data_IF_670314803252
#
_entry.id   IF_670314803252
#
_cell.length_a   1.000
_cell.length_b   1.000
_cell.length_c   1.000
_cell.angle_alpha   90.00
_cell.angle_beta   90.00
_cell.angle_gamma   90.00
#
_symmetry.space_group_name_H-M   'P 1'
#
loop_
_entity.id
_entity.type
_entity.pdbx_description
1 polymer ?
#
# COMPACT_ATOMS: atom_id res chain seq x y z
N UNK A 1 -8.51 -17.70 -33.23
CA UNK A 1 -8.56 -17.32 -32.17
C UNK A 1 -7.61 -15.82 -32.14
N UNK A 2 -7.65 -15.36 -32.99
CA UNK A 2 -7.45 -13.76 -33.06
C UNK A 2 -8.13 -13.15 -32.15
N UNK A 3 -9.62 -13.59 -32.28
CA UNK A 3 -10.16 -12.74 -31.73
C UNK A 3 -10.64 -12.63 -30.54
N UNK A 4 -9.42 -13.46 -29.80
CA UNK A 4 -10.23 -13.35 -28.00
C UNK A 4 -8.65 -12.35 -27.71
N UNK A 5 -7.96 -11.99 -28.42
CA UNK A 5 -7.11 -10.92 -28.21
C UNK A 5 -7.47 -9.58 -28.68
N UNK A 6 -8.06 -9.54 -29.15
CA UNK A 6 -9.17 -8.30 -29.78
C UNK A 6 -9.84 -7.62 -28.68
N UNK A 7 -9.48 -6.69 -27.95
CA UNK A 7 -9.80 -5.46 -27.19
C UNK A 7 -8.85 -5.79 -26.14
N UNK A 8 -7.83 -6.32 -26.07
CA UNK A 8 -7.10 -6.58 -24.88
C UNK A 8 -6.15 -5.26 -24.90
N UNK A 9 -5.90 -4.95 -23.89
CA UNK A 9 -4.45 -3.31 -23.27
C UNK A 9 -3.41 -4.51 -23.48
N UNK A 10 -2.62 -3.68 -24.10
CA UNK A 10 -0.90 -3.73 -23.53
C UNK A 10 -0.59 -3.03 -21.98
N UNK A 11 0.49 -3.36 -21.55
CA UNK A 11 0.70 -3.28 -20.08
C UNK A 11 0.96 -1.65 -20.11
N UNK A 12 1.70 -0.99 -21.16
CA UNK A 12 1.95 0.15 -21.77
C UNK A 12 0.48 1.41 -21.73
N UNK A 13 -0.55 0.56 -22.02
CA UNK A 13 -1.95 1.32 -22.25
C UNK A 13 -2.31 1.53 -20.85
N UNK A 14 -2.98 0.44 -20.17
CA UNK A 14 -2.90 -0.24 -18.64
C UNK A 14 -2.24 1.35 -17.87
N UNK A 15 -0.64 1.44 -18.03
CA UNK A 15 0.42 1.88 -17.30
C UNK A 15 -0.57 3.75 -17.28
N UNK A 16 -0.89 4.17 -18.57
CA UNK A 16 -1.39 5.36 -18.90
C UNK A 16 -2.51 5.75 -18.07
N UNK A 17 -3.88 4.67 -18.47
CA UNK A 17 -5.11 4.33 -17.58
C UNK A 17 -5.04 4.50 -16.26
N UNK A 18 -4.39 4.04 -15.92
CA UNK A 18 -4.58 3.60 -13.98
C UNK A 18 -3.41 4.35 -13.38
N UNK A 19 -2.64 5.15 -13.55
CA UNK A 19 -1.62 6.10 -12.97
C UNK A 19 -0.16 4.66 -12.90
N UNK A 20 -0.55 3.74 -12.77
CA UNK A 20 0.72 2.43 -12.00
C UNK A 20 1.99 2.85 -13.63
N UNK A 21 3.15 2.48 -12.65
CA UNK A 21 4.20 2.32 -13.62
C UNK A 21 4.40 1.01 -14.32
N UNK A 22 4.79 0.93 -15.43
CA UNK A 22 4.97 -0.52 -16.57
C UNK A 22 5.84 -1.04 -15.26
N UNK A 23 6.75 -0.65 -14.62
CA UNK A 23 7.42 -1.37 -13.45
C UNK A 23 6.75 -1.88 -12.53
N UNK A 24 5.90 -1.29 -11.87
CA UNK A 24 4.57 -1.61 -10.81
C UNK A 24 3.97 -2.70 -11.40
N UNK A 25 3.31 -2.34 -12.39
CA UNK A 25 2.31 -3.44 -12.93
C UNK A 25 3.27 -4.76 -13.24
N UNK A 26 4.40 -4.73 -13.54
CA UNK A 26 4.89 -6.00 -13.46
C UNK A 26 5.63 -6.51 -12.48
N UNK A 27 5.67 -5.90 -11.36
CA UNK A 27 5.70 -6.32 -9.80
C UNK A 27 4.68 -7.15 -9.43
N UNK A 28 3.25 -6.15 -9.83
CA UNK A 28 2.37 -6.80 -9.11
C UNK A 28 2.07 -7.89 -10.02
N UNK A 29 2.01 -8.48 -11.00
CA UNK A 29 2.17 -9.80 -12.15
C UNK A 29 3.10 -10.66 -10.87
N UNK A 30 4.29 -10.48 -10.68
CA UNK A 30 4.95 -11.12 -9.91
C UNK A 30 4.29 -11.59 -8.55
N UNK A 31 3.83 -10.46 -7.65
CA UNK A 31 3.47 -11.17 -6.58
C UNK A 31 1.79 -11.66 -6.60
N UNK A 32 1.21 -11.73 -7.80
CA UNK A 32 0.06 -12.56 -8.16
C UNK A 32 -0.95 -11.27 -7.23
N UNK A 33 -0.85 -10.14 -7.03
CA UNK A 33 -1.54 -8.76 -7.19
C UNK A 33 -2.64 -8.73 -8.14
N UNK A 34 -2.13 -8.22 -9.16
CA UNK A 34 -3.38 -8.12 -10.52
C UNK A 34 -1.73 -8.55 -11.45
N UNK A 35 -2.75 -9.65 -12.42
CA UNK A 35 -2.21 -10.52 -13.34
C UNK A 35 -2.41 -10.17 -14.53
N UNK A 36 -2.01 -9.47 -15.56
CA UNK A 36 -2.85 -10.10 -17.04
C UNK A 36 -3.64 -11.12 -17.28
N UNK A 37 -4.62 -11.04 -18.18
CA UNK A 37 -5.21 -11.58 -18.79
C UNK A 37 -5.26 -12.66 -19.29
N UNK A 38 -3.83 -11.86 -20.33
CA UNK A 38 -3.03 -13.25 -21.18
C UNK A 38 -1.52 -12.64 -21.06
N UNK A 39 -0.55 -13.31 -21.58
CA UNK A 39 0.43 -13.11 -22.37
C UNK A 39 0.50 -14.04 -23.56
N UNK A 40 1.31 -12.89 -24.59
CA UNK A 40 1.29 -13.36 -26.12
C UNK A 40 2.48 -14.32 -25.98
N UNK A 41 2.21 -15.66 -26.69
CA UNK A 41 3.11 -16.83 -27.04
C UNK A 41 4.03 -16.36 -27.75
N UNK A 42 3.71 -15.21 -28.40
CA UNK A 42 5.30 -15.33 -29.38
C UNK A 42 5.76 -13.99 -28.98
N UNK A 43 5.17 -13.21 -28.40
CA UNK A 43 6.22 -11.81 -27.92
C UNK A 43 6.62 -12.05 -26.47
N UNK A 44 5.81 -12.91 -25.56
CA UNK A 44 6.05 -12.18 -24.17
C UNK A 44 5.01 -11.12 -23.49
N UNK A 45 4.25 -10.51 -24.35
CA UNK A 45 3.96 -9.06 -23.90
C UNK A 45 2.92 -9.06 -23.06
N UNK A 46 2.71 -8.67 -22.22
CA UNK A 46 1.18 -9.05 -20.99
C UNK A 46 0.19 -8.17 -21.63
N UNK A 47 -1.06 -8.37 -21.82
CA UNK A 47 -1.90 -8.28 -22.39
C UNK A 47 -3.47 -8.25 -21.16
N UNK A 48 -3.87 -7.30 -20.89
CA UNK A 48 -5.24 -7.13 -20.04
C UNK A 48 -6.47 -6.71 -20.59
N UNK A 49 -7.50 -7.02 -19.69
CA UNK A 49 -8.85 -6.62 -20.00
C UNK A 49 -9.13 -4.75 -20.11
N UNK A 50 -10.43 -4.06 -20.35
CA UNK A 50 -10.29 -3.09 -20.03
C UNK A 50 -10.82 -2.74 -18.66
N UNK A 51 -11.70 -3.79 -17.91
CA UNK A 51 -11.86 -3.95 -16.78
C UNK A 51 -11.12 -3.79 -15.49
N UNK A 52 -10.02 -4.32 -15.99
CA UNK A 52 -8.25 -4.46 -15.53
C UNK A 52 -8.07 -2.73 -14.98
N UNK A 53 -8.41 -2.00 -15.53
CA UNK A 53 -8.04 -0.65 -15.71
C UNK A 53 -8.50 -0.19 -14.44
N UNK A 54 -9.34 -0.29 -13.96
CA UNK A 54 -10.18 0.19 -12.66
C UNK A 54 -9.62 -0.41 -11.42
N UNK A 55 -9.63 -1.79 -11.39
CA UNK A 55 -8.91 -2.71 -10.58
C UNK A 55 -7.30 -2.10 -10.68
N UNK A 56 -6.32 -1.61 -11.36
CA UNK A 56 -5.20 -1.29 -11.12
C UNK A 56 -5.11 0.41 -10.66
N UNK A 57 -6.21 1.12 -10.83
CA UNK A 57 -6.83 2.27 -10.60
C UNK A 57 -6.57 1.98 -9.07
N UNK A 58 -7.66 1.31 -8.31
CA UNK A 58 -7.73 0.60 -7.04
C UNK A 58 -6.35 0.50 -6.54
N UNK A 59 -5.45 -0.10 -7.02
CA UNK A 59 -4.10 -0.65 -6.47
C UNK A 59 -3.81 0.79 -6.53
N UNK A 60 -3.71 1.48 -7.17
CA UNK A 60 -2.50 2.74 -7.30
C UNK A 60 -3.11 3.55 -6.19
N UNK A 61 -4.29 3.67 -5.98
CA UNK A 61 -4.81 4.54 -5.24
C UNK A 61 -4.70 3.99 -3.61
N UNK A 62 -4.98 2.51 -3.19
CA UNK A 62 -4.57 2.15 -2.24
C UNK A 62 -3.47 2.33 -1.33
N UNK A 63 -2.34 1.90 -2.95
CA UNK A 63 -0.92 2.03 -2.45
C UNK A 63 -0.48 3.44 -1.96
N UNK A 64 -1.02 4.32 -2.71
CA UNK A 64 -0.71 5.67 -2.31
C UNK A 64 -1.16 6.36 -1.09
N UNK A 65 -1.67 5.56 0.12
CA UNK A 65 -2.28 5.71 1.20
C UNK A 65 -1.11 4.54 1.93
N UNK A 66 -0.09 4.37 1.50
CA UNK A 66 0.66 3.32 2.32
C UNK A 66 0.24 2.21 2.85
N UNK A 67 -1.35 2.01 1.78
CA UNK A 67 -1.47 0.62 2.57
C UNK A 67 -0.53 -0.92 2.21
N UNK A 68 -0.17 -1.80 3.12
CA UNK A 68 0.41 -2.98 3.11
C UNK A 68 0.13 -3.64 1.87
N UNK A 69 0.87 -4.42 1.05
CA UNK A 69 0.44 -5.29 -0.44
C UNK A 69 -0.70 -6.38 -0.06
N UNK A 70 -0.92 -6.93 1.46
CA UNK A 70 -1.58 -8.24 1.53
C UNK A 70 -2.64 -7.14 2.15
N UNK A 71 -3.12 -6.20 2.34
CA UNK A 71 -4.07 -5.76 3.07
C UNK A 71 -5.19 -4.78 1.33
N UNK A 72 -4.16 -4.42 0.37
CA UNK A 72 -4.63 -4.26 -0.78
C UNK A 72 -4.99 -5.45 -1.63
N UNK A 73 -4.30 -6.16 -1.18
CA UNK A 73 -4.76 -7.89 -2.01
C UNK A 73 -6.32 -8.16 -1.04
N UNK A 74 -6.35 -7.90 0.04
CA UNK A 74 -7.78 -8.30 0.31
C UNK A 74 -8.82 -6.97 -0.21
N UNK A 75 -8.01 -6.27 -0.09
CA UNK A 75 -9.26 -4.81 -0.36
C UNK A 75 -9.70 -5.18 -1.91
N UNK A 76 -8.83 -5.35 -2.71
CA UNK A 76 -9.45 -5.81 -4.04
C UNK A 76 -9.96 -6.86 -4.52
N UNK A 77 -9.85 -8.23 -3.56
CA UNK A 77 -10.69 -9.22 -3.53
C UNK A 77 -12.16 -8.89 -2.84
N UNK A 78 -12.48 -7.89 -2.61
CA UNK A 78 -13.54 -7.66 -1.93
C UNK A 78 -14.21 -6.68 -2.65
N UNK A 79 -13.11 -5.81 -3.46
CA UNK A 79 -14.05 -4.86 -4.39
C UNK A 79 -14.55 -5.49 -5.77
N UNK A 80 -13.72 -7.04 -5.76
CA UNK A 80 -14.10 -7.69 -7.16
C UNK A 80 -15.23 -8.31 -6.85
N UNK A 81 -15.79 -8.89 -5.54
CA UNK A 81 -16.74 -9.52 -5.05
C UNK A 81 -18.52 -8.54 -5.08
N UNK A 82 -17.68 -7.02 -5.41
CA UNK A 82 -18.86 -6.47 -4.78
C UNK A 82 -19.09 -6.23 -3.52
N UNK A 83 -18.23 -6.20 -2.43
CA UNK A 83 -18.09 -6.25 -1.52
C UNK A 83 -17.66 -5.14 -0.55
N UNK A 84 -18.53 -3.42 -1.25
CA UNK A 84 -17.45 -2.48 -0.61
C UNK A 84 -17.60 -2.72 0.98
N UNK A 85 -18.65 -2.82 1.56
CA UNK A 85 -18.66 -2.36 2.78
C UNK A 85 -17.00 -3.29 3.77
N UNK A 86 -16.53 -4.56 3.25
CA UNK A 86 -15.13 -4.90 3.69
C UNK A 86 -13.84 -4.43 3.56
N UNK A 87 -14.56 -3.49 1.91
CA UNK A 87 -13.04 -2.90 1.43
C UNK A 87 -13.20 -1.10 2.20
N UNK A 88 -14.19 -0.68 2.40
CA UNK A 88 -14.79 -0.05 3.97
C UNK A 88 -13.69 -0.32 4.98
N UNK A 89 -13.89 -1.42 5.30
CA UNK A 89 -13.32 -2.08 6.86
C UNK A 89 -11.59 -2.26 6.61
N UNK A 90 -11.15 -2.33 5.65
CA UNK A 90 -10.01 -2.06 5.27
C UNK A 90 -8.96 -0.90 5.27
N UNK A 91 -9.99 -0.33 4.54
CA UNK A 91 -9.47 1.23 4.67
C UNK A 91 -9.34 1.81 6.24
N UNK A 92 -10.55 1.67 6.98
CA UNK A 92 -10.99 1.66 8.49
C UNK A 92 -9.92 1.44 9.61
N UNK A 93 -9.26 0.61 9.45
CA UNK A 93 -8.13 -0.50 10.05
C UNK A 93 -6.52 0.93 9.47
N UNK A 94 -7.04 0.62 8.67
CA UNK A 94 -5.43 1.45 8.28
C UNK A 94 -5.46 2.70 8.42
N UNK A 95 -6.60 3.85 9.10
CA UNK A 95 -6.45 4.67 9.41
C UNK A 95 -6.05 5.24 10.69
N UNK A 96 -6.65 3.52 11.29
CA UNK A 96 -6.68 3.55 13.09
C UNK A 96 -5.05 3.10 12.88
N UNK A 97 -4.24 2.41 11.96
CA UNK A 97 -2.55 2.35 12.22
C UNK A 97 -1.96 3.13 12.03
N UNK A 98 -2.59 4.29 11.13
CA UNK A 98 -2.03 5.39 10.79
C UNK A 98 -2.05 6.36 11.69
N UNK A 99 -3.04 6.41 12.80
CA UNK A 99 -2.97 7.42 13.67
C UNK A 99 -2.44 7.31 14.78
N UNK A 100 -2.41 5.78 15.35
CA UNK A 100 -1.66 5.43 16.46
C UNK A 100 0.13 5.70 15.82
N UNK A 101 0.62 5.64 14.46
CA UNK A 101 2.00 6.01 14.19
C UNK A 101 2.16 7.08 14.12
N UNK A 102 1.51 7.98 13.88
CA UNK A 102 1.44 9.40 13.90
C UNK A 102 1.62 10.11 15.27
N UNK A 103 0.85 9.60 16.60
CA UNK A 103 1.10 9.92 17.76
C UNK A 103 2.14 9.44 18.75
N UNK A 104 2.43 8.23 18.20
CA UNK A 104 3.82 7.79 18.63
C UNK A 104 5.34 8.38 17.83
N UNK A 105 4.82 9.29 16.64
CA UNK A 105 6.19 9.95 15.82
C UNK A 105 5.89 11.30 16.69
N UNK A 106 4.55 12.21 16.90
CA UNK A 106 5.04 13.10 18.03
C UNK A 106 5.89 12.87 18.72
N UNK A 107 4.94 11.95 19.95
CA UNK A 107 5.75 11.77 21.36
C UNK A 107 7.27 11.39 20.76
N UNK A 108 7.73 10.85 19.75
CA UNK A 108 8.78 11.24 19.69
C UNK A 108 9.76 11.85 19.61
N UNK A 109 9.13 13.26 18.24
CA UNK A 109 9.44 14.58 18.16
C UNK A 109 9.53 15.00 19.54
N UNK A 110 8.59 14.85 20.64
CA UNK A 110 8.65 15.53 21.91
C UNK A 110 9.65 15.28 22.47
N UNK A 111 10.02 14.00 22.74
CA UNK A 111 11.42 13.39 23.65
C UNK A 111 12.40 13.99 23.33
N UNK A 112 12.51 14.51 21.56
CA UNK A 112 13.25 14.56 20.91
C UNK A 112 13.96 16.43 21.32
N UNK A 113 13.17 17.15 21.30
CA UNK A 113 13.24 18.69 21.83
C UNK A 113 13.57 18.41 23.08
N UNK A 114 13.36 17.24 23.83
CA UNK A 114 13.28 17.39 25.22
C UNK A 114 14.65 17.23 26.01
N UNK A 115 15.47 16.50 24.62
CA UNK A 115 16.53 16.00 25.55
C UNK A 115 17.48 17.11 24.38
N UNK A 116 17.20 17.49 23.40
CA UNK A 116 18.17 18.86 22.64
C UNK A 116 18.11 19.97 23.35
N UNK A 117 16.50 20.67 24.09
CA UNK A 117 16.76 21.36 25.15
C UNK A 117 17.38 21.40 26.82
N UNK A 118 17.27 20.25 27.53
CA UNK A 118 17.87 19.95 28.76
C UNK A 118 19.09 19.02 28.65
N UNK A 119 19.59 18.60 27.65
CA UNK A 119 20.62 17.44 27.53
C UNK A 119 20.53 16.29 27.49
N UNK A 120 20.95 15.63 27.27
CA UNK A 120 21.20 14.37 27.47
C UNK A 120 21.94 13.76 28.72
N UNK A 121 22.54 13.44 29.67
CA UNK A 121 22.63 13.56 30.93
C UNK A 121 21.77 14.42 31.87
N UNK A 122 20.98 15.41 31.54
CA UNK A 122 20.30 15.82 32.57
C UNK A 122 18.87 14.15 32.70
N UNK A 123 18.69 14.40 31.32
CA UNK A 123 17.60 13.55 30.97
C UNK A 123 18.32 11.89 31.57
N UNK A 124 19.40 11.40 31.27
CA UNK A 124 19.52 10.26 32.14
C UNK A 124 19.38 9.76 33.43
N UNK A 125 19.57 11.49 34.25
CA UNK A 125 19.88 11.40 35.19
C UNK A 125 18.04 11.26 35.98
N UNK A 126 17.50 12.24 35.16
CA UNK A 126 16.00 11.76 35.55
C UNK A 126 15.41 10.00 35.48
N UNK A 127 16.12 9.52 34.61
CA UNK A 127 15.47 8.48 34.00
C UNK A 127 16.03 7.21 35.30
N UNK A 128 17.01 7.80 35.64
CA UNK A 128 18.08 6.75 36.77
C UNK A 128 16.96 6.94 38.16
N UNK A 129 16.72 7.92 38.42
CA UNK A 129 16.09 8.45 39.71
C UNK A 129 14.55 7.81 39.66
N UNK A 130 13.72 7.85 38.33
CA UNK A 130 12.56 6.93 37.92
C UNK A 130 12.49 5.75 38.51
N UNK A 131 13.41 5.09 38.13
CA UNK A 131 13.96 3.77 38.23
C UNK A 131 13.97 3.18 39.58
N UNK A 132 14.41 4.52 40.34
CA UNK A 132 14.98 3.82 41.88
C UNK A 132 13.90 3.95 42.75
N UNK A 133 12.87 4.56 42.19
CA UNK A 133 11.50 4.80 43.08
C UNK A 133 10.77 3.55 42.71
N UNK A 134 10.89 2.49 41.97
CA UNK A 134 10.14 1.55 41.65
C UNK A 134 10.22 0.56 42.93
N UNK A 135 10.80 0.32 43.62
CA UNK A 135 11.22 -0.98 44.12
C UNK A 135 10.44 -0.82 45.69
#
# INVERSE_FOLDING_TARGET
MQGDLAGLLTIGQVARRSGLSVKALRHYDRVQLLRPAAVDGGSGYRLYRSDQVEEARLVHLLRSLDLPLEQVRTAVAAWKAGDGESVSEVIRLHRRHLDARVTRLRGALHRIDHLLAEGLDAVMTDLDTTSGTAT
#
